data_IF_731345189402
#
_entry.id   IF_731345189402
#
_cell.length_a   1.000
_cell.length_b   1.000
_cell.length_c   1.000
_cell.angle_alpha   90.00
_cell.angle_beta   90.00
_cell.angle_gamma   90.00
#
_symmetry.space_group_name_H-M   'P 1'
#
loop_
_entity.id
_entity.type
_entity.pdbx_description
1 polymer ?
#
# COMPACT_ATOMS: atom_id res chain seq x y z
N UNK A 1 13.03 10.48 -2.15
CA UNK A 1 12.97 10.81 -3.39
C UNK A 1 11.46 9.66 -4.00
N UNK A 2 11.67 8.39 -3.53
CA UNK A 2 10.53 7.20 -3.73
C UNK A 2 9.10 7.75 -3.32
N UNK A 3 9.26 8.07 -2.15
CA UNK A 3 7.54 8.41 -1.63
C UNK A 3 6.88 9.83 -2.18
N UNK A 4 7.70 10.20 -2.87
CA UNK A 4 7.56 11.33 -3.69
C UNK A 4 6.67 10.85 -5.14
N UNK A 5 7.38 10.11 -5.66
CA UNK A 5 6.98 9.36 -6.95
C UNK A 5 6.03 8.58 -6.57
N UNK A 6 6.03 7.75 -5.79
CA UNK A 6 4.73 7.15 -5.61
C UNK A 6 3.70 7.88 -4.83
N UNK A 7 3.58 8.36 -4.38
CA UNK A 7 2.17 9.76 -4.32
C UNK A 7 1.90 10.12 -5.91
N UNK A 8 2.97 10.51 -6.40
CA UNK A 8 2.00 11.07 -7.79
C UNK A 8 1.79 9.96 -8.65
N UNK A 9 2.45 8.91 -8.68
CA UNK A 9 1.47 7.67 -9.49
C UNK A 9 0.17 7.16 -9.35
N UNK A 10 -0.39 7.00 -7.52
CA UNK A 10 -1.47 7.21 -6.68
C UNK A 10 -2.51 8.07 -7.33
N UNK A 11 -1.77 9.73 -7.42
CA UNK A 11 -2.79 10.58 -7.71
C UNK A 11 -3.07 10.46 -9.32
N UNK A 12 -1.86 10.42 -10.19
CA UNK A 12 -2.18 9.98 -11.38
C UNK A 12 -3.51 8.55 -11.76
N UNK A 13 -2.80 7.41 -11.09
CA UNK A 13 -3.95 6.41 -11.27
C UNK A 13 -4.89 6.63 -10.73
N UNK A 14 -6.10 7.67 -9.86
CA UNK A 14 -6.75 7.63 -9.56
C UNK A 14 -7.45 8.90 -10.32
N UNK A 15 -6.87 9.88 -10.95
CA UNK A 15 -7.32 10.64 -12.07
C UNK A 15 -7.46 10.28 -13.01
N UNK A 16 -6.78 8.80 -13.40
CA UNK A 16 -7.41 8.12 -14.25
C UNK A 16 -8.08 6.72 -14.42
N UNK A 17 -8.86 6.51 -13.38
CA UNK A 17 -9.20 5.56 -12.48
C UNK A 17 -8.64 4.13 -12.97
N UNK A 18 -7.41 4.04 -13.20
CA UNK A 18 -6.74 2.92 -13.23
C UNK A 18 -6.64 2.44 -11.57
N UNK A 19 -7.13 1.16 -11.55
CA UNK A 19 -7.06 0.36 -10.30
C UNK A 19 -6.15 -0.36 -9.62
N UNK A 20 -5.77 -0.37 -10.46
CA UNK A 20 -4.86 -1.69 -10.97
C UNK A 20 -3.11 -0.68 -10.24
N UNK A 21 -2.72 0.52 -10.96
CA UNK A 21 -1.53 0.88 -10.71
C UNK A 21 -2.37 2.04 -9.42
N UNK A 22 -3.31 2.03 -9.21
CA UNK A 22 -3.89 2.90 -7.96
C UNK A 22 -3.68 1.72 -6.94
N UNK A 23 -3.68 0.66 -6.65
CA UNK A 23 -3.72 -0.35 -5.84
C UNK A 23 -1.82 -0.69 -5.54
N UNK A 24 -0.89 -0.74 -6.60
CA UNK A 24 0.47 -0.82 -6.78
C UNK A 24 1.10 0.35 -6.32
N UNK A 25 0.58 1.84 -6.12
CA UNK A 25 0.89 2.99 -5.89
C UNK A 25 0.88 2.85 -4.21
N UNK A 26 -0.01 2.42 -4.28
CA UNK A 26 -0.54 2.26 -2.74
C UNK A 26 0.47 1.10 -1.61
N UNK A 27 0.59 0.36 -2.51
CA UNK A 27 1.61 -0.54 -1.57
C UNK A 27 3.15 -0.57 -1.53
N UNK A 28 3.83 0.45 -2.91
CA UNK A 28 4.33 0.94 -2.99
C UNK A 28 4.85 2.01 -1.51
N UNK A 29 3.81 3.01 -1.30
CA UNK A 29 3.64 3.60 -0.05
C UNK A 29 3.42 3.05 1.44
N UNK A 30 2.91 1.68 1.19
CA UNK A 30 3.18 0.63 2.41
C UNK A 30 4.24 0.06 2.93
N UNK A 31 5.19 -0.24 2.11
CA UNK A 31 6.51 -0.64 1.88
C UNK A 31 7.70 0.34 2.33
N UNK A 32 7.45 1.67 1.77
CA UNK A 32 8.14 2.69 2.30
C UNK A 32 8.33 3.21 3.43
N UNK A 33 6.77 3.16 3.72
CA UNK A 33 6.67 3.48 5.17
C UNK A 33 7.18 2.48 6.20
N UNK A 34 7.15 1.43 6.13
CA UNK A 34 7.43 0.42 6.74
C UNK A 34 8.87 0.50 7.35
N UNK A 35 9.68 0.61 6.09
CA UNK A 35 11.14 0.82 6.07
C UNK A 35 11.70 2.05 6.71
N UNK A 36 10.85 2.63 6.75
CA UNK A 36 10.82 4.38 7.56
C UNK A 36 10.29 4.41 9.10
N UNK A 37 9.73 2.74 9.45
CA UNK A 37 9.45 2.66 10.67
C UNK A 37 8.17 3.59 10.96
N UNK A 38 7.39 3.87 10.11
CA UNK A 38 6.11 4.26 10.40
C UNK A 38 4.96 3.31 10.19
N UNK A 39 4.80 2.16 10.80
CA UNK A 39 3.97 1.06 10.29
C UNK A 39 2.23 1.18 10.84
N UNK A 40 2.26 2.62 11.16
CA UNK A 40 0.81 3.22 11.14
C UNK A 40 0.30 3.62 9.55
N UNK A 41 0.81 4.75 9.15
CA UNK A 41 0.98 4.93 7.66
C UNK A 41 0.87 3.81 7.05
N UNK A 42 1.72 2.59 6.85
CA UNK A 42 2.44 1.42 6.49
C UNK A 42 0.62 0.76 6.20
N UNK A 43 0.26 0.57 7.75
CA UNK A 43 -1.11 -0.18 7.52
C UNK A 43 -2.40 0.38 6.51
N UNK A 44 -1.85 1.94 6.93
CA UNK A 44 -3.02 2.55 6.23
C UNK A 44 -3.04 2.13 4.64
N UNK A 45 -1.32 2.59 4.07
CA UNK A 45 -1.81 2.66 2.46
C UNK A 45 -2.06 0.81 2.11
N UNK A 46 -1.58 0.18 2.94
CA UNK A 46 -1.91 -1.09 2.44
C UNK A 46 -3.22 -2.08 2.68
N UNK A 47 -4.35 -1.15 3.64
CA UNK A 47 -5.62 -1.46 3.80
C UNK A 47 -6.26 -0.56 2.02
N UNK A 48 -5.92 0.49 2.21
CA UNK A 48 -6.38 0.64 0.84
C UNK A 48 -5.81 0.47 -0.23
N UNK A 49 -5.05 -0.22 -0.29
CA UNK A 49 -4.28 -0.96 -1.60
C UNK A 49 -5.02 -1.89 -2.09
N UNK A 50 -5.30 -2.92 -1.07
CA UNK A 50 -6.11 -4.13 -0.89
C UNK A 50 -7.98 -3.88 -1.75
N UNK A 51 -8.35 -2.81 -0.77
CA UNK A 51 -9.49 -2.50 -1.27
C UNK A 51 -10.15 -2.33 -2.41
N UNK A 52 -8.90 -1.29 -3.23
CA UNK A 52 -8.94 -1.05 -4.59
C UNK A 52 -8.57 -2.35 -5.45
N UNK A 53 -7.45 -3.13 -4.70
CA UNK A 53 -6.94 -4.34 -5.43
C UNK A 53 -8.19 -5.58 -6.05
N UNK A 54 -9.15 -5.50 -4.76
CA UNK A 54 -10.56 -5.99 -4.31
C UNK A 54 -11.79 -5.43 -5.52
N UNK A 55 -11.73 -4.53 -5.23
CA UNK A 55 -12.59 -3.97 -6.77
C UNK A 55 -12.08 -4.57 -8.31
N UNK A 56 -11.06 -4.71 -8.13
CA UNK A 56 -9.91 -4.52 -9.69
C UNK A 56 -10.03 -6.21 -10.25
N UNK A 57 -10.06 -6.81 -9.22
CA UNK A 57 -10.49 -8.64 -9.07
C UNK A 57 -8.91 -8.95 -9.28
N UNK A 58 -7.83 -8.49 -9.23
CA UNK A 58 -6.11 -8.37 -9.18
C UNK A 58 -5.63 -8.80 -7.79
N UNK A 59 -5.74 -10.41 -7.74
CA UNK A 59 -5.41 -10.92 -6.96
C UNK A 59 -3.68 -10.87 -6.47
N UNK A 60 -2.83 -10.70 -7.33
CA UNK A 60 -1.44 -10.22 -6.99
C UNK A 60 -1.46 -9.30 -6.32
N UNK A 61 -2.26 -8.08 -6.32
CA UNK A 61 -2.35 -6.66 -5.95
C UNK A 61 -2.35 -7.12 -4.61
N UNK A 62 -3.63 -8.11 -4.37
CA UNK A 62 -5.08 -8.72 -3.24
C UNK A 62 -3.25 -9.15 -1.86
N UNK A 63 -2.52 -10.24 -2.54
CA UNK A 63 -1.49 -11.16 -1.89
C UNK A 63 -0.37 -9.85 -1.48
N UNK A 64 -0.08 -8.91 -1.76
CA UNK A 64 1.31 -8.50 -1.69
C UNK A 64 0.68 -6.95 -1.23
N UNK A 65 -0.62 -6.99 -0.78
CA UNK A 65 -1.41 -6.14 0.27
C UNK A 65 -1.06 -6.39 1.78
N UNK A 66 -1.78 -7.93 1.48
CA UNK A 66 -1.61 -9.07 2.69
C UNK A 66 -0.65 -8.93 3.37
N UNK A 67 0.75 -8.92 2.75
CA UNK A 67 1.78 -9.35 2.83
C UNK A 67 2.58 -8.20 3.84
N UNK A 68 1.96 -7.04 3.21
CA UNK A 68 2.52 -5.58 3.69
C UNK A 68 1.70 -5.28 5.09
N UNK A 69 0.25 -5.86 5.29
CA UNK A 69 -0.24 -5.91 6.54
C UNK A 69 0.30 -6.65 7.58
N UNK A 70 0.43 -7.58 7.08
CA UNK A 70 1.22 -8.57 8.38
C UNK A 70 2.75 -8.27 8.57
N UNK A 71 3.74 -7.43 8.04
CA UNK A 71 4.47 -6.88 8.33
C UNK A 71 4.29 -5.93 9.28
N UNK A 72 3.20 -5.03 8.59
CA UNK A 72 3.54 -3.80 9.63
C UNK A 72 2.40 -3.95 11.00
N UNK A 73 1.73 -5.37 11.46
CA UNK A 73 0.81 -5.81 12.09
C UNK A 73 1.79 -6.79 13.24
N UNK A 74 2.68 -7.44 12.40
CA UNK A 74 3.93 -7.88 13.08
C UNK A 74 4.67 -6.81 14.02
N UNK A 75 5.11 -5.76 13.52
CA UNK A 75 6.04 -4.48 14.06
C UNK A 75 5.20 -3.49 14.79
N UNK A 76 4.13 -3.26 15.20
CA UNK A 76 3.06 -3.02 15.72
C UNK A 76 2.83 -3.80 16.86
N UNK A 77 2.73 -5.50 16.90
CA UNK A 77 2.52 -6.02 17.80
C UNK A 77 3.96 -6.48 18.65
N UNK A 78 4.90 -6.41 17.71
CA UNK A 78 6.00 -6.34 18.79
C UNK A 78 6.73 -5.37 19.52
N UNK A 79 5.94 -4.07 19.34
CA UNK A 79 6.13 -2.63 19.86
C UNK A 79 5.40 -2.98 21.03
N UNK A 80 5.00 -3.58 21.64
CA UNK A 80 3.78 -3.72 22.97
C UNK A 80 4.78 -4.26 23.76
#
# INVERSE_FOLDING_TARGET
MAMKHSQHALDFAQLTGNTREQSWALQELSWLNSHLGDYTASQGYAQKGQKVASISGNLYAEAAGLYYQAVSLHALGNNQ
#
